data_IF_376919155866
#
_entry.id   IF_376919155866
#
_cell.length_a   1.000
_cell.length_b   1.000
_cell.length_c   1.000
_cell.angle_alpha   90.00
_cell.angle_beta   90.00
_cell.angle_gamma   90.00
#
_symmetry.space_group_name_H-M   'P 1'
#
loop_
_entity.id
_entity.type
_entity.pdbx_description
1 polymer ?
#
# COMPACT_ATOMS: atom_id res chain seq x y z
N UNK A 1 12.53 -23.40 -9.02
CA UNK A 1 11.28 -23.70 -8.04
C UNK A 1 9.84 -23.79 -9.10
N UNK A 2 9.29 -25.33 -8.49
CA UNK A 2 7.80 -25.53 -9.49
C UNK A 2 6.98 -25.54 -8.34
N UNK A 3 5.67 -25.15 -8.39
CA UNK A 3 4.55 -24.94 -7.57
C UNK A 3 3.58 -25.76 -8.34
N UNK A 4 3.03 -26.98 -7.73
CA UNK A 4 2.00 -27.99 -7.90
C UNK A 4 1.01 -27.90 -6.70
N UNK A 5 -0.02 -28.75 -7.93
CA UNK A 5 -1.38 -29.42 -7.05
C UNK A 5 -2.41 -28.22 -6.56
N UNK A 6 -3.34 -28.97 -5.73
CA UNK A 6 -4.44 -27.53 -5.68
C UNK A 6 -3.79 -26.71 -4.63
N UNK A 7 -3.94 -25.31 -4.52
CA UNK A 7 -3.71 -24.45 -3.93
C UNK A 7 -4.76 -23.91 -3.38
N UNK A 8 -6.07 -23.99 -3.09
CA UNK A 8 -7.24 -23.96 -2.29
C UNK A 8 -7.49 -24.26 -0.82
N UNK A 9 -8.71 -23.81 0.01
CA UNK A 9 -8.84 -23.55 1.41
C UNK A 9 -8.23 -25.18 2.14
N UNK A 10 -9.36 -26.09 1.23
CA UNK A 10 -9.28 -27.65 1.90
C UNK A 10 -7.93 -28.02 2.02
N UNK A 11 -6.93 -27.36 1.44
CA UNK A 11 -5.05 -27.92 2.02
C UNK A 11 -4.68 -26.62 2.79
N UNK A 12 -5.49 -25.80 2.83
CA UNK A 12 -4.37 -24.56 3.54
C UNK A 12 -3.51 -24.46 4.53
N UNK A 13 -4.12 -25.47 5.51
CA UNK A 13 -3.13 -25.81 6.83
C UNK A 13 -2.12 -26.22 6.76
N UNK A 14 -1.94 -27.10 5.77
CA UNK A 14 -0.59 -28.22 5.34
C UNK A 14 0.12 -27.19 4.27
N UNK A 15 -0.36 -26.62 3.08
CA UNK A 15 -0.03 -25.93 2.07
C UNK A 15 1.51 -24.91 3.15
N UNK A 16 0.57 -24.06 4.42
CA UNK A 16 0.73 -23.09 4.86
C UNK A 16 2.19 -23.25 6.15
N UNK A 17 1.96 -24.78 6.39
CA UNK A 17 3.14 -24.91 7.29
C UNK A 17 4.27 -25.54 6.00
N UNK A 18 3.82 -26.06 4.94
CA UNK A 18 4.93 -25.82 3.93
C UNK A 18 5.64 -24.63 3.66
N UNK A 19 5.02 -23.76 3.29
CA UNK A 19 5.51 -22.45 2.84
C UNK A 19 6.21 -22.02 4.17
N UNK A 20 6.22 -21.72 5.20
CA UNK A 20 6.68 -21.68 6.18
C UNK A 20 7.87 -22.32 6.81
N UNK A 21 8.16 -23.73 6.07
CA UNK A 21 9.05 -24.06 6.04
C UNK A 21 10.31 -23.76 4.72
N UNK A 22 9.56 -23.51 3.91
CA UNK A 22 10.66 -22.90 2.71
C UNK A 22 10.81 -21.36 2.87
N UNK A 23 10.27 -20.40 3.49
CA UNK A 23 10.62 -19.31 3.87
C UNK A 23 12.32 -19.22 3.55
N UNK A 24 12.71 -18.55 3.25
CA UNK A 24 14.18 -18.14 3.28
C UNK A 24 15.01 -19.31 2.75
N UNK A 25 14.96 -20.49 1.89
CA UNK A 25 15.09 -21.80 1.83
C UNK A 25 15.94 -21.94 -0.22
N UNK A 26 15.32 -20.62 -0.63
CA UNK A 26 15.44 -20.60 -1.80
C UNK A 26 15.79 -19.28 -2.47
N UNK A 27 16.33 -19.24 -3.21
CA UNK A 27 17.66 -17.89 -3.73
C UNK A 27 15.83 -16.87 -4.60
N UNK A 28 16.36 -16.17 -4.15
CA UNK A 28 15.52 -14.93 -4.87
C UNK A 28 15.66 -14.76 -6.32
N UNK A 29 16.72 -15.04 -7.05
CA UNK A 29 16.89 -15.34 -8.64
C UNK A 29 15.82 -16.46 -9.11
N UNK A 30 15.22 -17.38 -8.46
CA UNK A 30 15.11 -18.68 -8.34
C UNK A 30 14.21 -18.34 -9.79
N UNK A 31 13.51 -19.11 -10.79
CA UNK A 31 12.49 -18.90 -11.68
C UNK A 31 11.38 -19.55 -11.55
N UNK A 32 10.48 -19.32 -11.08
CA UNK A 32 8.81 -20.05 -10.81
C UNK A 32 8.19 -20.55 -11.80
N UNK A 33 7.80 -21.77 -11.66
CA UNK A 33 7.29 -22.75 -12.71
C UNK A 33 5.74 -22.60 -12.07
N UNK A 34 4.78 -22.03 -12.69
CA UNK A 34 3.22 -22.24 -12.08
C UNK A 34 2.37 -23.26 -13.14
N UNK A 35 3.22 -24.23 -13.66
CA UNK A 35 2.40 -24.69 -14.68
C UNK A 35 1.78 -26.47 -13.84
N UNK A 36 1.96 -26.69 -13.05
CA UNK A 36 1.37 -27.70 -12.26
C UNK A 36 0.60 -27.62 -11.45
N UNK A 37 -0.04 -25.91 -11.30
CA UNK A 37 -1.17 -25.38 -10.44
C UNK A 37 -2.19 -25.79 -10.86
N UNK A 38 -2.81 -27.17 -10.06
CA UNK A 38 -4.39 -27.13 -9.88
C UNK A 38 -5.05 -25.99 -9.75
N UNK A 39 -6.05 -26.65 -8.55
CA UNK A 39 -7.65 -25.53 -8.88
C UNK A 39 -6.53 -24.82 -7.90
N UNK A 40 -7.47 -23.12 -7.75
CA UNK A 40 -6.47 -22.04 -6.87
C UNK A 40 -7.97 -21.62 -6.53
N UNK A 41 -7.49 -20.67 -4.99
CA UNK A 41 -8.78 -19.89 -4.58
C UNK A 41 -8.34 -18.74 -3.81
N UNK A 42 -8.76 -17.89 -3.36
CA UNK A 42 -8.66 -16.76 -3.31
C UNK A 42 -7.43 -17.13 -1.73
N UNK A 43 -7.70 -17.99 -1.25
CA UNK A 43 -6.83 -18.42 0.08
C UNK A 43 -5.47 -18.96 -0.24
N UNK A 44 -5.07 -19.74 -1.26
CA UNK A 44 -4.18 -20.60 -1.63
C UNK A 44 -3.41 -19.09 -2.99
N UNK A 45 -4.34 -18.15 -3.39
CA UNK A 45 -3.56 -17.26 -3.82
C UNK A 45 -3.00 -16.13 -2.71
N UNK A 46 -3.22 -15.88 -2.17
CA UNK A 46 -2.59 -15.03 -0.93
C UNK A 46 -1.69 -15.77 -0.58
N UNK A 47 -1.70 -17.15 0.14
CA UNK A 47 -0.38 -17.92 0.25
C UNK A 47 0.83 -17.75 -0.69
N UNK A 48 0.27 -17.90 -1.79
CA UNK A 48 1.65 -17.92 -2.98
C UNK A 48 2.24 -16.23 -3.06
N UNK A 49 1.65 -15.90 -2.62
CA UNK A 49 1.54 -14.13 -2.90
C UNK A 49 2.60 -14.14 -1.67
N UNK A 50 2.45 -14.56 -0.20
CA UNK A 50 3.27 -14.63 0.63
C UNK A 50 4.44 -15.35 0.98
N UNK A 51 4.36 -16.57 0.25
CA UNK A 51 5.53 -17.08 0.10
C UNK A 51 6.24 -16.93 -1.16
N UNK A 52 6.34 -16.49 -2.44
CA UNK A 52 7.05 -15.86 -3.40
C UNK A 52 7.62 -14.68 -3.55
N UNK A 53 6.24 -13.79 -3.03
CA UNK A 53 6.51 -12.38 -3.18
C UNK A 53 5.71 -11.93 -4.38
N UNK A 54 5.52 -10.61 -4.50
CA UNK A 54 4.56 -9.72 -5.56
C UNK A 54 5.19 -10.05 -7.01
N UNK A 55 6.79 -9.68 -6.83
CA UNK A 55 7.42 -9.39 -8.29
C UNK A 55 7.72 -10.93 -8.94
N UNK A 56 7.77 -11.80 -8.13
CA UNK A 56 7.90 -13.10 -8.76
C UNK A 56 6.71 -13.75 -9.13
N UNK A 57 5.47 -13.57 -8.79
CA UNK A 57 4.36 -13.58 -8.96
C UNK A 57 3.88 -13.44 -10.54
N UNK A 58 4.39 -12.13 -10.83
CA UNK A 58 3.89 -11.38 -11.89
C UNK A 58 4.94 -11.44 -12.97
N UNK A 59 6.03 -11.71 -12.54
CA UNK A 59 7.48 -12.56 -13.76
C UNK A 59 6.85 -13.97 -14.14
N UNK A 60 6.08 -14.89 -13.17
CA UNK A 60 5.59 -16.04 -13.76
C UNK A 60 4.50 -16.00 -14.54
N UNK A 61 3.31 -15.36 -14.17
CA UNK A 61 2.34 -15.53 -14.73
C UNK A 61 2.11 -15.11 -16.09
N UNK A 62 3.30 -13.72 -16.29
CA UNK A 62 3.59 -13.43 -17.46
C UNK A 62 3.89 -13.74 -18.54
N UNK A 63 5.05 -15.07 -17.78
CA UNK A 63 5.33 -15.75 -19.06
C UNK A 63 5.19 -16.48 -20.28
N UNK A 64 5.12 -16.87 -21.37
CA UNK A 64 4.63 -16.77 -22.72
C UNK A 64 4.49 -18.60 -22.23
N UNK A 65 5.51 -19.44 -21.37
CA UNK A 65 5.19 -20.85 -21.63
C UNK A 65 4.08 -21.39 -19.98
N UNK A 66 3.49 -19.94 -19.27
CA UNK A 66 2.33 -20.28 -18.47
C UNK A 66 1.13 -21.18 -18.87
N UNK A 67 0.56 -21.81 -17.91
CA UNK A 67 -0.36 -22.83 -18.62
C UNK A 67 -1.56 -22.55 -17.65
N UNK A 68 -1.20 -21.31 -16.59
CA UNK A 68 -2.58 -20.99 -16.11
C UNK A 68 -3.76 -20.44 -16.90
N UNK A 69 -5.12 -20.80 -16.43
CA UNK A 69 -6.34 -20.19 -17.07
C UNK A 69 -6.27 -19.03 -17.01
N UNK A 70 -7.17 -18.20 -17.49
CA UNK A 70 -6.64 -16.88 -17.40
C UNK A 70 -7.85 -16.31 -16.48
N UNK A 71 -8.54 -17.24 -15.60
CA UNK A 71 -9.10 -16.76 -14.00
C UNK A 71 -7.92 -16.76 -13.12
N UNK A 72 -7.75 -17.71 -13.24
CA UNK A 72 -6.55 -17.63 -12.02
C UNK A 72 -5.47 -16.89 -12.07
N UNK A 73 -4.94 -16.43 -13.69
CA UNK A 73 -4.18 -14.98 -13.67
C UNK A 73 -4.98 -14.09 -13.28
N UNK A 74 -5.66 -14.12 -13.23
CA UNK A 74 -6.63 -12.42 -12.90
C UNK A 74 -6.56 -12.41 -11.53
N UNK A 75 -6.89 -13.87 -10.36
CA UNK A 75 -7.00 -13.28 -9.16
C UNK A 75 -6.02 -13.81 -8.78
N UNK A 76 -4.92 -14.63 -8.98
CA UNK A 76 -3.60 -13.81 -8.20
C UNK A 76 -2.94 -12.53 -8.50
N UNK A 77 -3.38 -11.85 -9.68
CA UNK A 77 -3.25 -10.34 -9.95
C UNK A 77 -3.62 -9.11 -9.23
N UNK A 78 -5.43 -9.98 -8.73
CA UNK A 78 -6.10 -8.99 -7.74
C UNK A 78 -5.79 -9.04 -6.82
N UNK A 79 -5.20 -10.81 -6.34
CA UNK A 79 -5.03 -10.93 -4.85
C UNK A 79 -3.81 -10.04 -4.33
N UNK A 80 -2.97 -10.04 -5.51
CA UNK A 80 -1.19 -9.52 -5.14
C UNK A 80 -2.00 -7.89 -5.08
N UNK A 81 -2.01 -7.28 -5.94
CA UNK A 81 -2.20 -5.87 -6.03
C UNK A 81 -3.13 -5.07 -4.55
N UNK A 82 -4.20 -6.45 -4.46
CA UNK A 82 -4.77 -5.45 -3.02
C UNK A 82 -3.54 -5.79 -2.00
N UNK A 83 -3.00 -6.65 -1.91
CA UNK A 83 -1.89 -6.98 -1.36
C UNK A 83 -0.77 -6.27 -1.26
N UNK A 84 -0.39 -5.64 -2.42
CA UNK A 84 0.98 -4.47 -2.17
C UNK A 84 0.21 -2.96 -2.27
N UNK A 85 -0.80 -2.76 -3.24
CA UNK A 85 -1.38 -1.58 -2.72
C UNK A 85 -2.35 -0.94 -1.58
N UNK A 86 -2.03 -1.87 -0.49
CA UNK A 86 -2.31 -1.55 0.45
C UNK A 86 -1.57 -0.43 1.27
N UNK A 87 -1.86 0.78 0.75
CA UNK A 87 -1.69 1.47 1.52
C UNK A 87 -2.80 2.35 2.69
N UNK A 88 -2.66 1.95 4.28
CA UNK A 88 -2.59 2.55 5.15
C UNK A 88 -3.13 4.17 4.84
N UNK A 89 -4.32 5.14 4.27
CA UNK A 89 -4.20 6.34 4.26
C UNK A 89 -3.86 7.24 5.13
N UNK A 90 -2.81 7.96 5.15
CA UNK A 90 -1.89 8.95 6.02
C UNK A 90 -3.47 9.77 6.81
N UNK A 91 -3.54 9.41 7.85
CA UNK A 91 -4.85 10.09 8.32
C UNK A 91 -4.13 11.81 8.05
N UNK A 92 -5.00 12.72 7.31
CA UNK A 92 -4.30 13.90 7.66
C UNK A 92 -4.82 14.65 9.14
N UNK A 93 -3.52 15.15 9.48
CA UNK A 93 -3.16 16.26 10.77
C UNK A 93 -4.96 16.53 10.92
N UNK A 94 -5.67 15.94 12.26
CA UNK A 94 -6.78 16.83 12.36
C UNK A 94 -6.59 17.98 13.37
N UNK A 95 -6.61 18.95 12.89
CA UNK A 95 -6.44 20.64 13.45
C UNK A 95 -7.76 20.21 14.00
N UNK A 96 -7.01 20.37 15.79
CA UNK A 96 -7.44 21.24 16.80
C UNK A 96 -8.35 21.88 16.56
N UNK A 97 -9.91 22.19 16.74
CA UNK A 97 -10.58 22.97 16.36
C UNK A 97 -10.23 25.00 17.45
N UNK A 98 -9.55 24.25 18.20
CA UNK A 98 -9.17 25.14 19.30
C UNK A 98 -8.00 26.20 18.62
N UNK A 99 -6.84 25.48 17.65
CA UNK A 99 -5.91 25.71 17.00
C UNK A 99 -6.13 27.35 16.06
N UNK A 100 -7.93 26.55 14.93
CA UNK A 100 -7.85 27.14 14.24
C UNK A 100 -9.05 28.45 14.93
N UNK A 101 -9.27 28.45 15.52
CA UNK A 101 -9.57 29.85 16.85
C UNK A 101 -8.75 30.84 16.92
N UNK A 102 -7.43 30.58 17.47
CA UNK A 102 -6.38 31.14 17.73
C UNK A 102 -5.40 31.47 16.83
N UNK A 103 -5.58 31.11 15.37
CA UNK A 103 -5.16 31.15 14.44
C UNK A 103 -6.47 32.38 13.65
N UNK A 104 -7.41 32.34 14.01
CA UNK A 104 -8.22 33.59 13.29
C UNK A 104 -8.03 34.79 14.60
N UNK A 105 -7.91 35.06 16.01
CA UNK A 105 -7.21 36.05 16.30
C UNK A 105 -6.25 36.09 16.15
N UNK A 106 -5.40 35.59 16.14
CA UNK A 106 -4.08 36.40 15.36
C UNK A 106 -3.62 37.13 14.57
N UNK A 107 -4.84 36.58 13.34
CA UNK A 107 -4.96 37.42 11.81
C UNK A 107 -5.74 39.03 12.50
N UNK A 108 -6.40 38.66 13.45
CA UNK A 108 -7.43 39.80 13.40
C UNK A 108 -6.19 40.92 13.81
N UNK A 109 -5.47 40.20 15.29
CA UNK A 109 -4.87 40.82 15.93
C UNK A 109 -3.61 41.75 15.26
N UNK A 110 -2.49 40.58 14.78
CA UNK A 110 -2.04 41.29 12.99
C UNK A 110 -2.73 42.31 12.06
N UNK A 111 -3.94 42.51 12.05
CA UNK A 111 -4.45 43.59 10.99
C UNK A 111 -4.19 44.88 11.94
N UNK A 112 -5.14 44.97 13.54
CA UNK A 112 -5.19 46.21 13.98
C UNK A 112 -3.87 46.56 14.63
N UNK A 113 -2.69 45.54 14.09
CA UNK A 113 -1.19 46.00 15.13
C UNK A 113 -0.56 47.21 13.38
N UNK A 114 -1.01 46.52 12.29
CA UNK A 114 -0.78 47.19 11.07
C UNK A 114 -1.44 48.25 10.64
N UNK A 115 -2.03 48.56 11.07
CA UNK A 115 -3.25 50.11 11.22
C UNK A 115 -3.04 50.80 12.58
N UNK A 116 -2.81 50.28 13.39
CA UNK A 116 -2.21 51.45 14.49
C UNK A 116 -0.93 51.76 13.93
N UNK A 117 0.00 51.39 13.45
CA UNK A 117 1.15 51.79 12.83
C UNK A 117 1.22 52.52 11.74
N UNK A 118 0.19 52.38 11.36
CA UNK A 118 0.35 53.27 9.99
C UNK A 118 -0.50 54.85 9.97
N UNK A 119 -1.17 54.56 11.56
CA UNK A 119 -1.89 55.98 11.66
C UNK A 119 -1.13 56.74 12.87
N UNK A 120 0.16 56.20 13.48
CA UNK A 120 1.20 56.61 14.22
C UNK A 120 2.14 57.31 13.57
N UNK A 121 1.88 56.62 12.34
CA UNK A 121 3.38 56.79 10.89
C UNK A 121 2.44 58.22 10.33
N UNK A 122 1.14 58.73 10.29
CA UNK A 122 0.56 59.28 9.68
C UNK A 122 0.51 60.78 10.56
N UNK A 123 0.16 60.50 12.01
CA UNK A 123 0.69 61.49 12.76
C UNK A 123 2.12 62.06 12.80
N UNK A 124 3.08 61.60 12.82
CA UNK A 124 4.28 61.68 12.96
C UNK A 124 4.19 62.69 11.98
N UNK A 125 3.45 62.55 10.47
CA UNK A 125 3.95 63.14 9.14
C UNK A 125 3.41 65.00 9.14
N UNK A 126 2.20 64.77 9.86
CA UNK A 126 1.46 66.35 10.56
C UNK A 126 2.69 67.46 11.58
N UNK A 127 3.05 66.58 12.36
CA UNK A 127 4.00 67.13 13.49
C UNK A 127 5.39 67.94 13.03
N UNK A 128 5.94 67.30 11.81
CA UNK A 128 6.84 68.18 11.10
C UNK A 128 6.34 69.61 10.13
#
# INVERSE_FOLDING_TARGET
MRITGDWTLAHYANLKKLSDKLDGQYDAGARIDLNGLGALDTAGASLLVELLGPGRIEQSAEQTDCSLSAADRALLKTVYRSLNDFCVPEKAPEEAAGIQVLARIGRAVDTVWQDTKKLLGFIGLILE
#
